data_IF_963498724274
#
_entry.id   IF_963498724274
#
_cell.length_a   1.000
_cell.length_b   1.000
_cell.length_c   1.000
_cell.angle_alpha   90.00
_cell.angle_beta   90.00
_cell.angle_gamma   90.00
#
_symmetry.space_group_name_H-M   'P 1'
#
loop_
_entity.id
_entity.type
_entity.pdbx_description
1 polymer ?
2 polymer ?
3 non-polymer ?
4 water ?
#
# COMPACT_ATOMS: atom_id res chain seq x y z
N UNK A 1 8.13 -9.53 15.48
CA UNK A 1 8.22 -10.72 14.57
C UNK A 1 6.82 -11.29 14.28
N UNK A 2 6.80 -12.50 13.73
CA UNK A 2 5.58 -13.15 13.29
C UNK A 2 4.92 -13.88 14.45
N UNK A 3 3.62 -13.62 14.61
CA UNK A 3 2.73 -14.38 15.50
C UNK A 3 2.36 -15.74 14.88
N UNK A 4 1.95 -16.69 15.72
CA UNK A 4 1.54 -18.02 15.27
C UNK A 4 0.27 -17.93 14.41
N UNK A 5 -0.53 -16.90 14.67
CA UNK A 5 -1.72 -16.62 13.87
C UNK A 5 -1.38 -15.77 12.64
N UNK A 6 -0.44 -14.85 12.76
CA UNK A 6 0.09 -14.17 11.58
C UNK A 6 0.37 -15.23 10.52
N UNK A 7 1.18 -16.22 10.90
CA UNK A 7 1.68 -17.23 9.96
C UNK A 7 0.56 -18.02 9.29
N UNK A 8 -0.49 -18.34 10.06
CA UNK A 8 -1.72 -18.94 9.50
C UNK A 8 -2.17 -18.16 8.29
N UNK A 9 -2.24 -16.85 8.46
CA UNK A 9 -2.67 -15.95 7.40
C UNK A 9 -1.65 -15.93 6.26
N UNK A 10 -0.41 -15.58 6.60
CA UNK A 10 0.67 -15.46 5.62
C UNK A 10 0.66 -16.66 4.70
N UNK A 11 0.73 -17.85 5.29
CA UNK A 11 0.76 -19.05 4.49
C UNK A 11 -0.50 -19.14 3.63
N UNK A 12 -1.67 -18.94 4.25
CA UNK A 12 -2.97 -19.11 3.58
C UNK A 12 -3.08 -18.47 2.20
N UNK A 13 -2.87 -17.16 2.14
CA UNK A 13 -2.79 -16.44 0.87
C UNK A 13 -1.81 -17.11 -0.07
N UNK A 14 -0.61 -17.41 0.39
CA UNK A 14 0.42 -17.93 -0.51
C UNK A 14 0.00 -19.24 -1.19
N UNK A 15 -0.85 -20.03 -0.51
CA UNK A 15 -1.50 -21.21 -1.10
C UNK A 15 -2.60 -20.77 -2.03
N UNK A 16 -3.46 -19.90 -1.51
CA UNK A 16 -4.49 -19.24 -2.32
C UNK A 16 -3.84 -18.39 -3.47
N UNK A 17 -2.54 -18.12 -3.36
CA UNK A 17 -1.70 -17.63 -4.47
C UNK A 17 -1.31 -18.81 -5.34
N UNK A 18 -0.60 -19.77 -4.72
CA UNK A 18 -0.22 -21.01 -5.37
C UNK A 18 0.85 -20.83 -6.42
N UNK A 19 0.75 -21.62 -7.49
CA UNK A 19 1.59 -21.48 -8.67
C UNK A 19 1.35 -20.21 -9.48
N UNK A 20 0.18 -19.57 -9.30
CA UNK A 20 -0.11 -18.22 -9.86
C UNK A 20 0.96 -17.15 -9.58
N UNK A 21 1.75 -17.39 -8.53
CA UNK A 21 2.88 -16.52 -8.12
C UNK A 21 3.94 -16.17 -9.20
N UNK A 22 3.87 -16.77 -10.39
CA UNK A 22 4.73 -16.32 -11.50
C UNK A 22 4.20 -14.99 -12.03
N UNK A 23 2.90 -14.96 -12.32
CA UNK A 23 2.20 -13.79 -12.90
C UNK A 23 2.06 -12.64 -11.92
N UNK A 24 1.81 -12.97 -10.66
CA UNK A 24 1.74 -11.98 -9.59
C UNK A 24 3.10 -11.30 -9.41
N UNK A 25 4.15 -12.11 -9.48
CA UNK A 25 5.53 -11.62 -9.42
C UNK A 25 5.82 -10.51 -10.42
N UNK A 26 5.39 -10.71 -11.67
CA UNK A 26 5.53 -9.68 -12.70
C UNK A 26 4.61 -8.49 -12.41
N UNK A 27 3.32 -8.78 -12.23
CA UNK A 27 2.30 -7.75 -12.00
C UNK A 27 2.70 -6.75 -10.92
N UNK A 28 3.23 -7.26 -9.82
CA UNK A 28 3.81 -6.42 -8.77
C UNK A 28 4.99 -5.63 -9.28
N UNK A 29 5.91 -6.29 -9.95
CA UNK A 29 7.08 -5.60 -10.48
C UNK A 29 6.69 -4.45 -11.40
N UNK A 30 5.77 -4.70 -12.32
CA UNK A 30 5.30 -3.68 -13.25
C UNK A 30 4.61 -2.53 -12.55
N UNK A 31 3.83 -2.88 -11.52
CA UNK A 31 3.17 -1.89 -10.69
C UNK A 31 4.18 -1.02 -9.95
N UNK A 32 5.35 -1.57 -9.64
CA UNK A 32 6.43 -0.80 -9.04
C UNK A 32 7.04 0.17 -10.06
N UNK A 33 7.35 -0.33 -11.25
CA UNK A 33 7.95 0.51 -12.31
C UNK A 33 7.00 1.59 -12.90
N UNK A 34 5.69 1.40 -12.73
CA UNK A 34 4.70 2.40 -13.15
C UNK A 34 4.42 3.41 -12.02
N UNK A 35 3.86 2.92 -10.92
CA UNK A 35 3.52 3.76 -9.77
C UNK A 35 4.73 4.39 -9.09
N UNK A 36 5.92 3.80 -9.31
CA UNK A 36 7.15 4.31 -8.72
C UNK A 36 8.29 4.20 -9.73
N UNK A 37 8.31 5.10 -10.73
CA UNK A 37 9.27 4.98 -11.84
C UNK A 37 10.71 5.24 -11.44
N UNK A 38 10.93 5.90 -10.31
CA UNK A 38 12.28 6.10 -9.77
C UNK A 38 12.96 4.78 -9.33
N UNK A 39 12.20 3.70 -9.33
CA UNK A 39 12.71 2.36 -9.08
C UNK A 39 13.40 1.81 -10.32
N UNK A 40 13.07 2.35 -11.48
CA UNK A 40 13.62 1.86 -12.75
C UNK A 40 15.14 1.97 -12.78
N UNK A 41 15.68 2.95 -12.06
CA UNK A 41 17.13 3.16 -11.92
C UNK A 41 17.95 1.92 -11.62
N UNK A 42 17.39 1.00 -10.84
CA UNK A 42 18.14 -0.16 -10.44
C UNK A 42 18.26 -1.19 -11.55
N UNK A 43 17.46 -1.11 -12.60
CA UNK A 43 17.55 -2.10 -13.67
C UNK A 43 17.89 -1.43 -15.00
N UNK A 44 18.98 -0.63 -15.05
CA UNK A 44 19.27 0.00 -16.33
C UNK A 44 19.59 -1.03 -17.39
N UNK A 45 20.11 -2.16 -16.96
CA UNK A 45 20.39 -3.29 -17.83
C UNK A 45 19.15 -4.05 -18.36
N UNK A 46 17.94 -3.69 -17.90
CA UNK A 46 16.69 -4.36 -18.30
C UNK A 46 15.94 -3.59 -19.37
N UNK A 47 15.24 -4.31 -20.25
CA UNK A 47 14.15 -3.74 -21.03
C UNK A 47 12.91 -3.60 -20.12
N UNK A 48 12.67 -2.39 -19.59
CA UNK A 48 11.54 -2.18 -18.67
C UNK A 48 10.26 -1.81 -19.41
N UNK A 49 9.95 -2.61 -20.41
CA UNK A 49 8.78 -2.48 -21.24
C UNK A 49 7.68 -3.42 -20.70
N UNK A 50 6.40 -3.03 -20.81
CA UNK A 50 5.31 -3.90 -20.33
C UNK A 50 5.45 -5.29 -20.94
N UNK A 51 5.20 -6.32 -20.12
CA UNK A 51 5.25 -7.69 -20.58
C UNK A 51 6.64 -8.20 -20.91
N UNK A 52 7.60 -7.31 -21.13
CA UNK A 52 8.98 -7.70 -21.47
C UNK A 52 9.40 -8.93 -20.67
N UNK A 53 9.83 -9.98 -21.38
CA UNK A 53 10.19 -11.26 -20.74
C UNK A 53 11.19 -11.10 -19.57
N UNK A 54 12.03 -10.07 -19.64
CA UNK A 54 12.91 -9.72 -18.53
C UNK A 54 12.15 -9.49 -17.23
N UNK A 55 11.20 -8.55 -17.24
CA UNK A 55 10.39 -8.26 -16.04
C UNK A 55 9.52 -9.47 -15.68
N UNK A 56 9.13 -10.27 -16.67
CA UNK A 56 8.34 -11.48 -16.39
C UNK A 56 9.20 -12.55 -15.71
N UNK A 57 10.36 -12.83 -16.29
CA UNK A 57 11.34 -13.75 -15.71
C UNK A 57 11.70 -13.30 -14.30
N UNK A 58 12.15 -12.05 -14.18
CA UNK A 58 12.54 -11.50 -12.89
C UNK A 58 11.38 -11.61 -11.90
N UNK A 59 10.16 -11.45 -12.41
CA UNK A 59 8.96 -11.64 -11.61
C UNK A 59 8.91 -12.96 -10.88
N UNK A 60 9.02 -14.06 -11.62
CA UNK A 60 8.91 -15.39 -11.01
C UNK A 60 9.87 -15.47 -9.85
N UNK A 61 11.12 -15.12 -10.13
CA UNK A 61 12.20 -15.25 -9.17
C UNK A 61 11.83 -14.55 -7.86
N UNK A 62 11.19 -13.38 -8.00
CA UNK A 62 10.86 -12.54 -6.85
C UNK A 62 9.81 -13.18 -5.98
N UNK A 63 8.68 -13.54 -6.59
CA UNK A 63 7.63 -14.22 -5.86
C UNK A 63 8.20 -15.52 -5.33
N UNK A 64 8.84 -16.28 -6.20
CA UNK A 64 9.39 -17.56 -5.82
C UNK A 64 10.17 -17.43 -4.51
N UNK A 65 10.93 -16.33 -4.37
CA UNK A 65 11.71 -16.07 -3.16
C UNK A 65 10.81 -15.85 -1.94
N UNK A 66 9.68 -15.16 -2.16
CA UNK A 66 8.67 -14.93 -1.13
C UNK A 66 7.96 -16.24 -0.77
N UNK A 67 7.49 -16.93 -1.79
CA UNK A 67 7.02 -18.31 -1.66
C UNK A 67 7.92 -19.09 -0.73
N UNK A 68 9.22 -19.07 -1.01
CA UNK A 68 10.20 -19.80 -0.20
C UNK A 68 10.37 -19.26 1.23
N UNK A 69 10.16 -17.97 1.42
CA UNK A 69 10.31 -17.37 2.74
C UNK A 69 9.12 -17.64 3.64
N UNK A 70 7.92 -17.62 3.06
CA UNK A 70 6.70 -17.91 3.79
C UNK A 70 6.52 -19.41 4.07
N UNK A 71 7.42 -20.24 3.53
CA UNK A 71 7.49 -21.66 3.86
C UNK A 71 8.42 -21.87 5.04
N UNK A 72 9.63 -21.31 4.94
CA UNK A 72 10.60 -21.28 6.05
C UNK A 72 10.33 -20.04 6.92
N UNK A 73 9.07 -19.86 7.31
CA UNK A 73 8.58 -18.62 7.92
C UNK A 73 9.07 -18.49 9.37
N UNK A 74 9.46 -19.61 9.98
CA UNK A 74 10.10 -19.61 11.30
C UNK A 74 11.55 -19.12 11.22
N UNK A 75 12.11 -19.10 10.01
CA UNK A 75 13.50 -18.73 9.79
C UNK A 75 13.66 -18.04 8.44
N UNK A 76 12.97 -16.91 8.29
CA UNK A 76 13.04 -16.10 7.07
C UNK A 76 14.47 -15.66 6.81
N UNK A 77 15.14 -15.21 7.87
CA UNK A 77 16.53 -14.76 7.79
C UNK A 77 17.40 -15.66 6.93
N UNK A 78 17.54 -16.91 7.35
CA UNK A 78 18.36 -17.89 6.64
C UNK A 78 17.80 -18.33 5.29
N UNK A 79 16.49 -18.21 5.14
CA UNK A 79 15.82 -18.45 3.85
C UNK A 79 16.18 -17.40 2.79
N UNK A 80 16.60 -16.21 3.23
CA UNK A 80 16.94 -15.11 2.33
C UNK A 80 18.36 -14.58 2.56
N UNK A 81 19.24 -15.47 3.03
CA UNK A 81 20.63 -15.11 3.34
C UNK A 81 21.39 -14.57 2.13
N UNK A 82 21.44 -15.39 1.10
CA UNK A 82 22.12 -15.10 -0.18
C UNK A 82 21.62 -13.79 -0.85
N UNK A 83 20.37 -13.40 -0.59
CA UNK A 83 19.79 -12.19 -1.18
C UNK A 83 20.10 -10.93 -0.37
N UNK A 84 20.12 -11.08 0.94
CA UNK A 84 20.51 -10.02 1.86
C UNK A 84 21.82 -9.31 1.47
N UNK A 85 22.81 -10.12 1.08
CA UNK A 85 24.13 -9.64 0.71
C UNK A 85 24.09 -8.95 -0.64
N UNK A 86 23.59 -9.64 -1.66
CA UNK A 86 23.37 -9.06 -3.00
C UNK A 86 22.68 -7.67 -2.96
N UNK A 87 21.54 -7.61 -2.28
CA UNK A 87 20.72 -6.38 -2.15
C UNK A 87 21.30 -5.28 -1.28
N UNK A 88 22.41 -5.54 -0.59
CA UNK A 88 23.06 -4.54 0.27
C UNK A 88 24.52 -4.25 -0.11
N UNK A 89 25.21 -5.23 -0.68
CA UNK A 89 26.65 -5.13 -0.87
C UNK A 89 26.98 -4.83 -2.33
N UNK A 90 26.35 -5.54 -3.26
CA UNK A 90 26.45 -5.14 -4.65
C UNK A 90 25.47 -4.03 -4.87
N UNK A 91 24.18 -4.37 -4.73
CA UNK A 91 23.10 -3.52 -5.26
C UNK A 91 22.84 -2.21 -4.51
N UNK A 92 22.97 -2.24 -3.17
CA UNK A 92 22.70 -1.07 -2.34
C UNK A 92 21.31 -0.47 -2.60
N UNK A 93 20.27 -1.30 -2.54
CA UNK A 93 18.91 -0.81 -2.75
C UNK A 93 18.43 0.00 -1.53
N UNK A 94 17.91 1.20 -1.77
CA UNK A 94 17.47 2.07 -0.68
C UNK A 94 16.35 1.37 0.07
N UNK A 95 16.43 1.31 1.42
CA UNK A 95 15.41 0.69 2.28
C UNK A 95 13.98 1.03 1.93
N UNK A 96 13.76 2.27 1.53
CA UNK A 96 12.45 2.75 1.14
C UNK A 96 11.88 2.10 -0.13
N UNK A 97 12.72 1.60 -1.03
CA UNK A 97 12.20 0.88 -2.20
C UNK A 97 11.48 -0.42 -1.79
N UNK A 98 11.89 -0.99 -0.66
CA UNK A 98 11.28 -2.22 -0.17
C UNK A 98 9.88 -1.95 0.29
N UNK A 99 9.66 -0.81 0.94
CA UNK A 99 8.31 -0.41 1.32
C UNK A 99 7.44 -0.46 0.08
N UNK A 100 7.92 0.16 -0.99
CA UNK A 100 7.13 0.30 -2.20
C UNK A 100 6.79 -1.07 -2.77
N UNK A 101 7.78 -1.95 -2.88
CA UNK A 101 7.57 -3.26 -3.48
C UNK A 101 6.44 -4.02 -2.77
N UNK A 102 6.56 -4.16 -1.46
CA UNK A 102 5.54 -4.83 -0.64
C UNK A 102 4.17 -4.24 -0.91
N UNK A 103 4.08 -2.91 -0.89
CA UNK A 103 2.84 -2.20 -1.20
C UNK A 103 2.16 -2.67 -2.48
N UNK A 104 2.93 -2.85 -3.54
CA UNK A 104 2.39 -3.27 -4.85
C UNK A 104 1.97 -4.74 -4.86
N UNK A 105 2.64 -5.57 -4.06
CA UNK A 105 2.23 -6.96 -3.88
C UNK A 105 0.91 -7.03 -3.18
N UNK A 106 0.73 -6.19 -2.16
CA UNK A 106 -0.53 -6.15 -1.44
C UNK A 106 -1.63 -5.69 -2.39
N UNK A 107 -1.32 -4.73 -3.25
CA UNK A 107 -2.25 -4.28 -4.26
C UNK A 107 -2.61 -5.43 -5.20
N UNK A 108 -1.58 -6.14 -5.64
CA UNK A 108 -1.75 -7.34 -6.46
C UNK A 108 -2.62 -8.40 -5.76
N UNK A 109 -2.30 -8.80 -4.53
CA UNK A 109 -3.12 -9.83 -3.84
C UNK A 109 -4.54 -9.33 -3.56
N UNK A 110 -4.72 -8.02 -3.43
CA UNK A 110 -6.04 -7.40 -3.22
C UNK A 110 -6.92 -7.54 -4.46
N UNK A 111 -6.39 -7.11 -5.60
CA UNK A 111 -7.09 -7.21 -6.87
C UNK A 111 -7.56 -8.65 -7.16
N UNK A 112 -6.68 -9.61 -6.90
CA UNK A 112 -6.90 -11.02 -7.23
C UNK A 112 -7.61 -11.81 -6.12
N UNK A 113 -7.41 -11.38 -4.88
CA UNK A 113 -7.98 -12.09 -3.70
C UNK A 113 -8.52 -11.15 -2.64
N UNK A 114 -9.49 -10.29 -3.02
CA UNK A 114 -10.03 -9.25 -2.13
C UNK A 114 -10.89 -9.82 -1.01
N UNK A 115 -11.61 -10.89 -1.32
CA UNK A 115 -12.42 -11.63 -0.35
C UNK A 115 -11.56 -12.53 0.55
N UNK A 116 -10.24 -12.45 0.39
CA UNK A 116 -9.28 -12.97 1.36
C UNK A 116 -8.58 -11.83 2.09
N UNK A 117 -8.27 -10.75 1.39
CA UNK A 117 -7.55 -9.67 2.04
C UNK A 117 -8.48 -8.91 2.96
N UNK A 118 -8.63 -9.45 4.17
CA UNK A 118 -9.35 -8.81 5.26
C UNK A 118 -8.33 -8.06 6.12
N UNK A 119 -8.76 -6.99 6.80
CA UNK A 119 -7.82 -6.17 7.59
C UNK A 119 -6.79 -7.00 8.37
N UNK A 120 -7.25 -8.04 9.06
CA UNK A 120 -6.38 -8.94 9.85
C UNK A 120 -5.24 -9.56 9.00
N UNK A 121 -5.61 -10.02 7.80
CA UNK A 121 -4.67 -10.55 6.81
C UNK A 121 -3.87 -9.42 6.17
N UNK A 122 -4.50 -8.26 5.98
CA UNK A 122 -3.75 -7.09 5.53
C UNK A 122 -2.59 -6.89 6.50
N UNK A 123 -2.92 -6.80 7.78
CA UNK A 123 -1.87 -6.64 8.80
C UNK A 123 -0.78 -7.70 8.64
N UNK A 124 -1.15 -8.96 8.80
CA UNK A 124 -0.19 -10.09 8.74
C UNK A 124 0.76 -10.05 7.56
N UNK A 125 0.23 -9.87 6.36
CA UNK A 125 1.05 -9.83 5.14
C UNK A 125 1.96 -8.61 5.04
N UNK A 126 1.54 -7.49 5.62
CA UNK A 126 2.44 -6.36 5.81
C UNK A 126 3.57 -6.86 6.73
N UNK A 127 3.21 -7.31 7.93
CA UNK A 127 4.18 -7.70 8.97
C UNK A 127 5.19 -8.72 8.45
N UNK A 128 4.70 -9.60 7.59
CA UNK A 128 5.55 -10.57 6.89
C UNK A 128 6.54 -9.86 5.99
N UNK A 129 6.00 -9.10 5.04
CA UNK A 129 6.79 -8.37 4.04
C UNK A 129 7.66 -7.27 4.63
N UNK A 130 7.32 -6.81 5.84
CA UNK A 130 8.23 -5.97 6.62
C UNK A 130 9.47 -6.74 7.05
N UNK A 131 9.28 -7.97 7.55
CA UNK A 131 10.42 -8.80 7.99
C UNK A 131 11.16 -9.50 6.83
N UNK A 132 10.50 -9.58 5.67
CA UNK A 132 11.17 -9.95 4.42
C UNK A 132 12.03 -8.79 3.99
N UNK A 133 11.48 -7.59 4.14
CA UNK A 133 12.21 -6.38 3.81
C UNK A 133 13.43 -6.22 4.72
N UNK A 134 13.26 -6.52 6.01
CA UNK A 134 14.29 -6.24 7.01
C UNK A 134 15.55 -7.08 6.81
N UNK A 135 15.37 -8.38 6.62
CA UNK A 135 16.49 -9.31 6.52
C UNK A 135 17.27 -9.18 5.20
N UNK A 136 16.64 -8.62 4.17
CA UNK A 136 17.31 -8.33 2.90
C UNK A 136 18.23 -7.11 3.01
N UNK A 137 18.07 -6.34 4.09
CA UNK A 137 18.87 -5.15 4.34
C UNK A 137 19.71 -5.23 5.62
N UNK A 138 19.98 -6.45 6.08
CA UNK A 138 20.71 -6.69 7.34
C UNK A 138 22.13 -6.16 7.37
N UNK A 139 22.72 -5.92 6.20
CA UNK A 139 24.10 -5.39 6.11
C UNK A 139 24.20 -3.86 6.26
N UNK A 140 23.04 -3.22 6.42
CA UNK A 140 22.93 -1.79 6.77
C UNK A 140 22.93 -1.58 8.29
N UNK A 141 22.12 -2.40 8.97
CA UNK A 141 21.93 -2.29 10.43
C UNK A 141 22.00 -3.67 11.14
N UNK B 1 2.14 20.01 -8.55
CA UNK B 1 2.09 18.75 -9.35
C UNK B 1 1.42 18.99 -10.71
N UNK B 2 2.23 18.90 -11.76
CA UNK B 2 1.75 19.06 -13.15
C UNK B 2 0.96 17.82 -13.54
N UNK B 3 -0.35 17.99 -13.69
CA UNK B 3 -1.22 16.85 -13.94
C UNK B 3 -1.28 16.53 -15.43
N UNK B 4 -1.48 15.25 -15.69
CA UNK B 4 -1.73 14.72 -17.02
C UNK B 4 -3.24 14.63 -17.21
N UNK B 5 -3.65 14.58 -18.47
CA UNK B 5 -5.06 14.47 -18.82
C UNK B 5 -5.54 13.06 -18.50
N UNK B 6 -4.81 12.07 -19.01
CA UNK B 6 -5.17 10.68 -18.77
C UNK B 6 -5.23 10.40 -17.27
N UNK B 7 -4.38 11.10 -16.51
CA UNK B 7 -4.40 10.99 -15.05
C UNK B 7 -5.72 11.54 -14.50
N UNK B 8 -6.14 12.70 -14.99
CA UNK B 8 -7.39 13.31 -14.52
C UNK B 8 -8.58 12.43 -14.88
N UNK B 9 -8.59 11.98 -16.13
CA UNK B 9 -9.53 10.95 -16.60
C UNK B 9 -9.57 9.74 -15.70
N UNK B 10 -8.39 9.13 -15.52
CA UNK B 10 -8.21 7.95 -14.65
C UNK B 10 -8.69 8.13 -13.21
N UNK B 11 -8.41 9.31 -12.67
CA UNK B 11 -8.79 9.65 -11.30
C UNK B 11 -10.29 9.88 -11.18
N UNK B 12 -10.82 10.71 -12.09
CA UNK B 12 -12.24 11.06 -12.08
C UNK B 12 -13.12 9.88 -12.46
N UNK B 13 -12.63 9.05 -13.38
CA UNK B 13 -13.41 7.91 -13.87
C UNK B 13 -13.50 6.73 -12.91
N UNK B 14 -12.40 6.44 -12.22
CA UNK B 14 -12.39 5.43 -11.14
C UNK B 14 -13.07 6.00 -9.92
N UNK B 15 -12.94 7.31 -9.70
CA UNK B 15 -13.69 8.02 -8.65
C UNK B 15 -15.20 7.90 -8.87
N UNK B 16 -15.58 7.82 -10.14
CA UNK B 16 -16.93 7.52 -10.55
C UNK B 16 -17.50 6.41 -9.72
N UNK B 17 -16.99 5.19 -9.86
CA UNK B 17 -17.63 4.02 -9.26
C UNK B 17 -17.32 3.81 -7.77
N UNK B 18 -16.80 4.85 -7.11
CA UNK B 18 -16.46 4.74 -5.71
C UNK B 18 -17.67 5.01 -4.85
N UNK B 19 -17.92 4.10 -3.92
CA UNK B 19 -18.94 4.28 -2.91
C UNK B 19 -18.28 4.72 -1.61
N UNK B 20 -18.27 6.03 -1.39
CA UNK B 20 -17.41 6.62 -0.36
C UNK B 20 -17.76 6.19 1.06
N UNK B 21 -19.02 5.85 1.27
CA UNK B 21 -19.49 5.37 2.57
C UNK B 21 -18.74 4.10 2.96
N UNK B 22 -18.75 3.11 2.08
CA UNK B 22 -18.02 1.86 2.28
C UNK B 22 -16.51 2.08 2.20
N UNK B 23 -16.02 2.46 1.02
CA UNK B 23 -14.59 2.66 0.83
C UNK B 23 -14.01 3.45 1.99
N UNK B 24 -14.67 4.55 2.34
CA UNK B 24 -14.16 5.44 3.38
C UNK B 24 -14.02 4.76 4.72
N UNK B 25 -15.05 4.00 5.09
CA UNK B 25 -15.13 3.25 6.36
C UNK B 25 -14.11 2.11 6.42
N UNK B 26 -14.02 1.40 5.31
CA UNK B 26 -13.09 0.29 5.13
C UNK B 26 -11.67 0.82 5.16
N UNK B 27 -11.46 1.97 4.51
CA UNK B 27 -10.17 2.64 4.46
C UNK B 27 -9.71 3.06 5.85
N UNK B 28 -10.60 3.65 6.61
CA UNK B 28 -10.24 4.04 7.96
C UNK B 28 -10.06 2.79 8.80
N UNK B 29 -11.04 1.88 8.77
CA UNK B 29 -10.96 0.59 9.49
C UNK B 29 -9.61 -0.09 9.29
N UNK B 30 -9.17 -0.19 8.04
CA UNK B 30 -7.85 -0.71 7.75
C UNK B 30 -6.72 0.16 8.35
N UNK B 31 -6.84 1.49 8.30
CA UNK B 31 -5.85 2.33 8.98
C UNK B 31 -5.84 2.05 10.50
N UNK B 32 -7.02 1.91 11.08
CA UNK B 32 -7.13 1.67 12.52
C UNK B 32 -6.53 0.34 12.97
N UNK B 33 -6.64 -0.68 12.14
CA UNK B 33 -6.25 -2.03 12.54
C UNK B 33 -4.84 -2.37 12.09
N UNK B 34 -4.46 -2.01 10.86
CA UNK B 34 -3.13 -2.33 10.34
C UNK B 34 -2.07 -1.49 11.02
N UNK B 35 -2.35 -0.21 11.24
CA UNK B 35 -1.43 0.63 11.96
C UNK B 35 -2.12 1.10 13.23
N UNK B 36 -2.17 0.23 14.25
CA UNK B 36 -3.06 0.43 15.41
C UNK B 36 -2.72 1.62 16.29
N UNK B 37 -1.53 2.20 16.13
CA UNK B 37 -1.17 3.41 16.85
C UNK B 37 -1.94 4.63 16.37
N UNK B 38 -2.69 4.46 15.28
CA UNK B 38 -3.55 5.52 14.75
C UNK B 38 -4.85 5.67 15.58
N UNK B 39 -5.25 4.58 16.24
CA UNK B 39 -6.44 4.57 17.12
C UNK B 39 -6.32 5.53 18.30
N UNK B 40 -5.08 5.84 18.69
CA UNK B 40 -4.79 6.86 19.68
C UNK B 40 -5.57 8.14 19.39
N UNK B 41 -5.62 8.50 18.11
CA UNK B 41 -6.25 9.74 17.67
C UNK B 41 -7.76 9.70 17.67
N UNK B 42 -8.33 8.51 17.72
CA UNK B 42 -9.78 8.34 17.74
C UNK B 42 -10.28 7.66 19.06
N UNK B 43 -9.76 8.15 20.17
CA UNK B 43 -10.18 7.74 21.52
C UNK B 43 -11.60 8.17 21.76
N UNK B 44 -12.01 9.21 21.05
CA UNK B 44 -13.37 9.78 21.09
C UNK B 44 -14.42 8.96 20.32
N UNK B 45 -13.96 7.95 19.58
CA UNK B 45 -14.82 7.04 18.84
C UNK B 45 -15.21 5.84 19.70
N UNK B 46 -14.66 5.71 20.89
CA UNK B 46 -15.11 4.69 21.84
C UNK B 46 -14.50 3.29 21.69
N UNK B 47 -15.32 2.31 21.27
CA UNK B 47 -14.88 0.91 21.21
C UNK B 47 -14.08 0.54 19.95
N UNK B 48 -12.77 0.41 20.15
CA UNK B 48 -11.80 0.02 19.12
C UNK B 48 -10.83 -1.05 19.68
N UNK B 49 -11.32 -1.84 20.64
CA UNK B 49 -10.56 -2.94 21.26
C UNK B 49 -10.25 -4.06 20.28
N UNK B 50 -11.19 -4.36 19.40
CA UNK B 50 -11.09 -5.48 18.49
C UNK B 50 -11.18 -5.03 17.05
N UNK B 51 -10.58 -5.81 16.16
CA UNK B 51 -10.76 -5.64 14.73
C UNK B 51 -12.25 -5.66 14.39
N UNK B 52 -13.00 -6.58 14.99
CA UNK B 52 -14.44 -6.66 14.74
C UNK B 52 -15.15 -5.39 15.20
N UNK B 53 -14.79 -4.88 16.37
CA UNK B 53 -15.43 -3.67 16.93
C UNK B 53 -15.12 -2.41 16.10
N UNK B 54 -13.94 -2.40 15.51
CA UNK B 54 -13.48 -1.28 14.67
C UNK B 54 -14.22 -1.22 13.32
N UNK B 55 -14.46 -2.39 12.73
CA UNK B 55 -14.92 -2.45 11.35
C UNK B 55 -16.45 -2.30 11.21
N UNK B 56 -17.17 -2.11 12.31
CA UNK B 56 -18.56 -1.70 12.22
C UNK B 56 -18.88 -0.51 13.09
N UNK B 57 -17.84 0.09 13.69
CA UNK B 57 -18.00 1.22 14.59
C UNK B 57 -18.62 2.39 13.84
N UNK B 58 -19.88 2.75 14.17
CA UNK B 58 -20.59 3.83 13.46
C UNK B 58 -19.75 5.08 13.24
N UNK B 59 -18.94 5.44 14.23
CA UNK B 59 -18.09 6.64 14.15
C UNK B 59 -16.95 6.48 13.16
N UNK B 60 -16.27 5.35 13.21
CA UNK B 60 -15.30 4.98 12.18
C UNK B 60 -16.03 4.97 10.84
N UNK B 61 -17.05 4.12 10.74
CA UNK B 61 -17.86 3.97 9.50
C UNK B 61 -18.52 5.27 9.03
N UNK B 62 -18.80 6.18 9.97
CA UNK B 62 -19.29 7.53 9.66
C UNK B 62 -18.14 8.49 9.31
N UNK B 63 -17.11 8.52 10.13
CA UNK B 63 -15.97 9.38 9.89
C UNK B 63 -15.31 9.00 8.57
N UNK B 64 -15.30 7.70 8.26
CA UNK B 64 -14.64 7.19 7.06
C UNK B 64 -15.18 7.84 5.80
N UNK B 65 -16.49 8.03 5.78
CA UNK B 65 -17.15 8.73 4.69
C UNK B 65 -16.66 10.17 4.63
N UNK B 66 -16.64 10.85 5.79
CA UNK B 66 -16.13 12.24 5.90
C UNK B 66 -14.80 12.46 5.19
N UNK B 67 -13.83 11.60 5.50
CA UNK B 67 -12.48 11.73 5.00
C UNK B 67 -12.42 11.45 3.51
N UNK B 68 -13.16 10.43 3.07
CA UNK B 68 -13.16 10.10 1.65
C UNK B 68 -13.91 11.21 0.86
N UNK B 69 -15.04 11.69 1.38
CA UNK B 69 -15.74 12.84 0.80
C UNK B 69 -14.70 13.89 0.44
N UNK B 70 -13.87 14.20 1.44
CA UNK B 70 -12.73 15.13 1.31
C UNK B 70 -11.76 14.78 0.18
N UNK B 71 -11.46 13.50 0.02
CA UNK B 71 -10.67 13.06 -1.11
C UNK B 71 -11.34 13.45 -2.43
N UNK B 72 -12.64 13.19 -2.51
CA UNK B 72 -13.46 13.61 -3.65
C UNK B 72 -13.24 15.05 -4.04
N UNK B 73 -13.27 15.92 -3.04
CA UNK B 73 -13.08 17.37 -3.21
C UNK B 73 -11.77 17.71 -3.95
N UNK B 74 -10.74 16.92 -3.71
CA UNK B 74 -9.47 17.02 -4.42
C UNK B 74 -9.65 16.61 -5.88
N UNK B 75 -10.40 15.54 -6.09
CA UNK B 75 -10.70 15.01 -7.43
C UNK B 75 -11.40 16.04 -8.32
N UNK B 76 -12.13 16.97 -7.70
CA UNK B 76 -12.80 18.08 -8.40
C UNK B 76 -11.75 19.14 -8.82
N UNK B 77 -11.15 19.81 -7.84
CA UNK B 77 -10.13 20.84 -8.07
C UNK B 77 -8.73 20.27 -8.00
N UNK B 78 -8.42 19.33 -8.89
CA UNK B 78 -7.11 18.65 -8.88
C UNK B 78 -5.91 19.61 -8.92
N UNK B 79 -6.07 20.70 -9.66
CA UNK B 79 -5.01 21.70 -9.83
C UNK B 79 -4.95 22.64 -8.65
N UNK B 80 -5.89 22.52 -7.74
CA UNK B 80 -5.99 23.43 -6.61
C UNK B 80 -6.09 22.67 -5.27
N UNK B 81 -5.33 21.59 -5.17
CA UNK B 81 -5.28 20.78 -3.94
C UNK B 81 -4.61 21.55 -2.79
N UNK B 82 -3.58 22.32 -3.09
CA UNK B 82 -2.89 23.13 -2.07
C UNK B 82 -3.87 23.77 -1.09
N UNK B 83 -4.95 24.33 -1.62
CA UNK B 83 -5.90 25.10 -0.82
C UNK B 83 -7.13 24.30 -0.39
N UNK B 84 -7.45 23.19 -1.07
CA UNK B 84 -8.58 22.31 -0.70
C UNK B 84 -8.39 21.74 0.70
N UNK B 85 -7.13 21.55 1.10
CA UNK B 85 -6.80 20.95 2.38
C UNK B 85 -6.16 21.92 3.36
N UNK B 86 -5.95 23.15 2.91
CA UNK B 86 -5.27 24.21 3.68
C UNK B 86 -5.63 24.30 5.16
N UNK B 87 -6.90 24.06 5.45
CA UNK B 87 -7.46 24.29 6.76
C UNK B 87 -7.29 23.04 7.57
N UNK B 88 -7.71 21.93 6.98
CA UNK B 88 -7.45 20.61 7.53
C UNK B 88 -5.94 20.34 7.70
N UNK B 89 -5.09 21.19 7.12
CA UNK B 89 -3.68 21.25 7.50
C UNK B 89 -3.60 21.66 8.98
N UNK B 90 -4.06 22.87 9.30
CA UNK B 90 -4.05 23.35 10.69
C UNK B 90 -4.69 22.35 11.63
N UNK B 91 -5.82 21.77 11.22
CA UNK B 91 -6.47 20.75 12.02
C UNK B 91 -5.45 19.65 12.35
N UNK B 92 -4.84 19.07 11.32
CA UNK B 92 -3.93 17.91 11.47
C UNK B 92 -2.50 18.24 11.95
N UNK B 93 -2.13 19.50 11.89
CA UNK B 93 -0.78 19.92 12.18
C UNK B 93 -0.70 20.65 13.51
N UNK B 94 -1.52 21.67 13.71
CA UNK B 94 -1.49 22.47 14.94
C UNK B 94 -2.30 21.86 16.07
N UNK B 95 -3.53 21.47 15.77
CA UNK B 95 -4.37 20.86 16.80
C UNK B 95 -3.91 19.42 17.06
N UNK B 96 -4.21 18.53 16.12
CA UNK B 96 -4.06 17.07 16.29
C UNK B 96 -2.60 16.57 16.26
N UNK B 97 -1.73 17.25 15.51
CA UNK B 97 -0.29 16.95 15.42
C UNK B 97 0.02 15.56 14.91
N UNK B 98 -0.66 15.10 13.86
CA UNK B 98 -0.39 13.76 13.35
C UNK B 98 0.89 13.76 12.51
N UNK B 99 1.82 12.82 12.75
CA UNK B 99 3.05 12.75 11.95
C UNK B 99 2.69 12.43 10.48
N UNK B 100 3.19 13.24 9.52
CA UNK B 100 2.76 13.18 8.11
C UNK B 100 2.90 11.82 7.45
N UNK B 101 3.75 10.97 8.01
CA UNK B 101 3.89 9.59 7.56
C UNK B 101 2.53 8.92 7.53
N UNK B 102 1.71 9.18 8.55
CA UNK B 102 0.35 8.62 8.62
C UNK B 102 -0.53 8.95 7.39
N UNK B 103 -0.34 10.13 6.82
CA UNK B 103 -1.10 10.57 5.67
C UNK B 103 -0.81 9.70 4.43
N UNK B 104 0.44 9.24 4.31
CA UNK B 104 0.78 8.25 3.30
C UNK B 104 0.24 6.88 3.67
N UNK B 105 0.34 6.51 4.93
CA UNK B 105 -0.13 5.21 5.37
C UNK B 105 -1.60 5.10 5.01
N UNK B 106 -2.39 6.04 5.50
CA UNK B 106 -3.81 6.13 5.14
C UNK B 106 -4.09 6.36 3.67
N UNK B 107 -3.06 6.77 2.95
CA UNK B 107 -3.13 6.97 1.52
C UNK B 107 -2.68 5.74 0.77
N UNK B 108 -1.65 5.07 1.28
CA UNK B 108 -1.27 3.75 0.81
C UNK B 108 -2.39 2.73 0.97
N UNK B 109 -3.06 2.79 2.12
CA UNK B 109 -4.19 1.90 2.41
C UNK B 109 -5.33 2.18 1.43
N UNK B 110 -5.64 3.46 1.24
CA UNK B 110 -6.67 3.82 0.27
C UNK B 110 -6.43 3.12 -1.06
N UNK B 111 -5.19 3.11 -1.52
CA UNK B 111 -4.86 2.48 -2.80
C UNK B 111 -5.24 1.00 -2.80
N UNK B 112 -5.19 0.34 -1.63
CA UNK B 112 -5.50 -1.08 -1.51
C UNK B 112 -7.01 -1.30 -1.52
N UNK B 113 -7.76 -0.44 -0.84
CA UNK B 113 -9.23 -0.58 -0.85
C UNK B 113 -9.70 -0.44 -2.29
N UNK B 114 -9.24 0.62 -2.96
CA UNK B 114 -9.50 0.82 -4.38
C UNK B 114 -9.19 -0.41 -5.22
N UNK B 115 -8.05 -1.03 -4.95
CA UNK B 115 -7.60 -2.20 -5.70
C UNK B 115 -8.50 -3.43 -5.52
N UNK B 116 -8.90 -3.69 -4.26
CA UNK B 116 -9.79 -4.82 -3.94
C UNK B 116 -11.16 -4.59 -4.55
N UNK B 117 -11.58 -3.33 -4.56
CA UNK B 117 -12.88 -2.94 -5.09
C UNK B 117 -13.07 -2.99 -6.60
N UNK B 118 -12.08 -2.53 -7.36
CA UNK B 118 -12.24 -2.38 -8.82
C UNK B 118 -11.41 -3.34 -9.67
N UNK B 119 -10.67 -4.22 -8.99
CA UNK B 119 -10.07 -5.45 -9.51
C UNK B 119 -9.27 -5.05 -10.75
N UNK B 120 -9.43 -5.73 -11.87
CA UNK B 120 -8.52 -5.54 -13.00
C UNK B 120 -8.64 -4.13 -13.60
N UNK B 121 -9.82 -3.52 -13.43
CA UNK B 121 -10.06 -2.13 -13.84
C UNK B 121 -9.08 -1.14 -13.14
N UNK B 122 -8.39 -1.59 -12.09
CA UNK B 122 -7.38 -0.80 -11.38
C UNK B 122 -5.98 -1.06 -11.97
N UNK B 123 -5.76 -0.66 -13.23
CA UNK B 123 -4.52 -1.00 -13.95
C UNK B 123 -3.34 -0.30 -13.29
N UNK B 124 -2.10 -0.74 -13.57
CA UNK B 124 -0.92 -0.13 -12.92
C UNK B 124 -0.78 1.34 -13.16
N UNK B 125 -1.23 1.81 -14.32
CA UNK B 125 -1.19 3.25 -14.65
C UNK B 125 -2.26 4.05 -13.89
N UNK B 126 -3.44 3.44 -13.70
CA UNK B 126 -4.45 3.96 -12.77
C UNK B 126 -3.89 4.05 -11.36
N UNK B 127 -3.38 2.92 -10.85
CA UNK B 127 -2.70 2.86 -9.55
C UNK B 127 -1.70 3.99 -9.37
N UNK B 128 -0.95 4.27 -10.44
CA UNK B 128 0.04 5.34 -10.47
C UNK B 128 -0.59 6.73 -10.46
N UNK B 129 -1.67 6.89 -11.22
CA UNK B 129 -2.48 8.11 -11.20
C UNK B 129 -2.98 8.44 -9.79
N UNK B 130 -3.58 7.45 -9.15
CA UNK B 130 -4.05 7.56 -7.77
C UNK B 130 -2.91 7.69 -6.76
N UNK B 131 -1.76 7.12 -7.07
CA UNK B 131 -0.59 7.26 -6.23
C UNK B 131 -0.16 8.71 -6.11
N UNK B 132 -0.19 9.43 -7.24
CA UNK B 132 0.19 10.85 -7.21
C UNK B 132 -0.83 11.63 -6.36
N UNK B 133 -2.13 11.50 -6.71
CA UNK B 133 -3.25 12.17 -6.01
C UNK B 133 -3.09 12.09 -4.50
N UNK B 134 -2.94 10.87 -4.03
CA UNK B 134 -2.76 10.58 -2.61
C UNK B 134 -1.50 11.28 -2.07
N UNK B 135 -0.41 11.15 -2.83
CA UNK B 135 0.84 11.83 -2.50
C UNK B 135 0.71 13.34 -2.49
N UNK B 136 -0.09 13.87 -3.41
CA UNK B 136 -0.40 15.30 -3.47
C UNK B 136 -1.19 15.75 -2.27
N UNK B 137 -2.20 14.95 -1.91
CA UNK B 137 -3.09 15.27 -0.81
C UNK B 137 -2.35 15.27 0.53
N UNK B 138 -1.35 14.41 0.68
CA UNK B 138 -0.63 14.31 1.93
C UNK B 138 0.36 15.47 2.12
N UNK B 139 0.93 15.97 1.01
CA UNK B 139 1.73 17.23 1.03
C UNK B 139 0.82 18.38 1.44
N UNK B 140 -0.37 18.44 0.84
CA UNK B 140 -1.34 19.51 1.08
C UNK B 140 -1.82 19.58 2.54
N UNK B 141 -1.84 18.44 3.22
CA UNK B 141 -2.11 18.42 4.66
C UNK B 141 -0.85 18.86 5.37
N UNK B 142 0.25 18.21 5.01
CA UNK B 142 1.56 18.51 5.57
C UNK B 142 1.99 19.96 5.39
N UNK B 143 1.56 20.60 4.29
CA UNK B 143 2.06 21.92 3.89
C UNK B 143 2.35 22.84 5.06
N UNK B 144 1.48 22.81 6.07
CA UNK B 144 1.67 23.63 7.26
C UNK B 144 2.45 22.88 8.32
N UNK B 145 3.64 22.40 7.95
CA UNK B 145 4.62 21.94 8.93
C UNK B 145 5.87 22.75 8.69
N UNK B 146 6.73 22.29 7.79
CA UNK B 146 7.88 23.11 7.38
C UNK B 146 7.34 24.00 6.26
X LIG C 1 17.47 -9.61 -7.65
X LIG C 1 13.79 -10.91 -4.81
X LIG C 1 13.26 -6.28 -3.49
X LIG C 1 16.08 -4.99 -7.15
X LIG C 1 16.56 -10.35 -6.93
X LIG C 1 16.51 -11.76 -6.92
X LIG C 1 15.47 -12.13 -6.14
X LIG C 1 14.85 -10.95 -5.67
X LIG C 1 15.05 -13.54 -5.82
X LIG C 1 17.46 -12.68 -7.63
X LIG C 1 17.18 -12.70 -9.13
X LIG C 1 18.44 -13.18 -9.80
X LIG C 1 18.88 -14.32 -9.50
X LIG C 1 19.02 -12.44 -10.65
X LIG C 1 13.35 -9.75 -4.17
X LIG C 1 12.39 -9.76 -3.11
X LIG C 1 12.23 -8.45 -2.72
X LIG C 1 13.16 -7.67 -3.58
X LIG C 1 11.69 -10.99 -2.54
X LIG C 1 11.37 -7.83 -1.67
X LIG C 1 10.53 -8.49 -0.86
X LIG C 1 13.96 -5.50 -4.38
X LIG C 1 13.79 -4.10 -4.54
X LIG C 1 14.59 -3.71 -5.59
X LIG C 1 15.22 -4.90 -6.10
X LIG C 1 12.94 -3.16 -3.73
X LIG C 1 14.61 -2.30 -6.00
X LIG C 1 15.16 -1.85 -7.11
X LIG C 1 16.70 -6.18 -7.54
X LIG C 1 17.78 -6.18 -8.53
X LIG C 1 18.17 -7.46 -8.67
X LIG C 1 17.34 -8.24 -7.75
X LIG C 1 18.34 -4.99 -9.29
X LIG C 1 19.26 -7.99 -9.59
X LIG C 1 18.63 -8.52 -10.88
X LIG C 1 19.54 -8.31 -12.08
X LIG C 1 19.67 -9.21 -12.94
X LIG C 1 20.16 -7.22 -12.24
X LIG C 1 15.52 -9.86 -6.18
X LIG C 1 13.79 -8.51 -4.40
X LIG C 1 14.77 -5.95 -5.37
X LIG C 1 16.49 -7.43 -7.10
X LIG C 1 15.20 -7.94 -5.86
X LIG D 1 -10.73 14.62 10.93
X LIG D 1 -9.34 14.38 6.32
X LIG D 1 -5.53 11.65 7.59
X LIG D 1 -6.78 12.14 12.25
X LIG D 1 -10.68 14.76 9.56
X LIG D 1 -11.69 15.37 8.77
X LIG D 1 -11.30 15.29 7.47
X LIG D 1 -10.04 14.66 7.46
X LIG D 1 -12.04 15.81 6.26
X LIG D 1 -13.00 15.95 9.27
X LIG D 1 -12.96 17.39 9.76
X LIG D 1 -14.36 17.75 10.22
X LIG D 1 -15.27 16.89 10.32
X LIG D 1 -14.61 18.95 10.48
X LIG D 1 -8.19 13.60 6.27
X LIG D 1 -7.54 13.27 5.05
X LIG D 1 -6.46 12.49 5.33
X LIG D 1 -6.47 12.36 6.83
X LIG D 1 -7.94 13.67 3.65
X LIG D 1 -5.58 12.02 4.23
X LIG D 1 -4.41 11.40 4.35
X LIG D 1 -5.53 11.52 8.98
X LIG D 1 -4.65 10.74 9.74
X LIG D 1 -5.00 10.88 11.09
X LIG D 1 -6.11 11.76 11.12
X LIG D 1 -3.54 9.93 9.15
X LIG D 1 -4.42 10.27 12.32
X LIG D 1 -3.48 9.35 12.34
X LIG D 1 -7.97 12.86 12.20
X LIG D 1 -8.69 13.13 13.45
X LIG D 1 -9.78 13.81 13.08
X LIG D 1 -9.74 13.96 11.63
X LIG D 1 -8.28 12.75 14.84
X LIG D 1 -10.84 14.32 14.03
X LIG D 1 -11.79 13.17 14.37
X LIG D 1 -13.06 13.71 14.95
X LIG D 1 -13.55 13.23 16.01
X LIG D 1 -13.66 14.64 14.39
X LIG D 1 -9.71 14.26 8.73
X LIG D 1 -7.55 13.05 7.30
X LIG D 1 -6.46 12.07 9.83
X LIG D 1 -8.64 13.36 11.13
X LIG D 1 -8.09 13.28 9.32
#
# INVERSE_FOLDING_TARGET
>A
VLSASDKTNVKGVFAKVGGSAEAYGAETLERMFTAYPQTKTYFPHFDLHHGSAQIKAHGKKVAAALVEAANHIDDIAGALSKLSDLHAQKLRVDPVNFKLLGHCFLVVVAIHHPTLLTPEVHASLDKFMCAVAKELTAKYR
>B
VHWTAEEKQLITGLWGKVNVAECGAEALARLLIVYPWTQRFFASFGNLSSATAITGNPMVRAHGKKVLTSFGEAVKNLDNIKATFAQLSELHCDKLHVDPENFRLLGDILIIVLAAHFAKDFTPECQAAWQKLVGAVAHALARKYH
>C hetero
1 HEM CHA CHB CHC CHD C1A C2A C3A C4A CMA CAA CBA CGA O1A O2A C1B C2B C3B C4B CMB CAB CBB C1C C2C C3C C4C CMC CAC CBC C1D C2D C3D C4D CMD CAD CBD CGD O1D O2D NA NB NC ND FE
>D hetero
1 HEM CHA CHB CHC CHD C1A C2A C3A C4A CMA CAA CBA CGA O1A O2A C1B C2B C3B C4B CMB CAB CBB C1C C2C C3C C4C CMC CAC CBC C1D C2D C3D C4D CMD CAD CBD CGD O1D O2D NA NB NC ND FE
#
